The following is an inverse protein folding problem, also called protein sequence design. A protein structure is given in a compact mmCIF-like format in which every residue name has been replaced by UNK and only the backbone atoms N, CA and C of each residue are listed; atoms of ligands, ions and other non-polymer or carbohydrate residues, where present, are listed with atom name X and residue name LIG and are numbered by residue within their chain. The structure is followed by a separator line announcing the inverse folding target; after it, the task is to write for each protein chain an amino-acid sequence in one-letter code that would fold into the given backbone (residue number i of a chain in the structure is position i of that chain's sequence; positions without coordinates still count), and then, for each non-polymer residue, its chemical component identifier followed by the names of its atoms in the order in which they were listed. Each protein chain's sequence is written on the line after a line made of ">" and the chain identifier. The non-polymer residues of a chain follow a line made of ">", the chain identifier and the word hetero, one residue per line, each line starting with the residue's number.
data_IF_770940728782
#
_entry.id   IF_770940728782
#
_cell.length_a   1.000
_cell.length_b   1.000
_cell.length_c   1.000
_cell.angle_alpha   90.00
_cell.angle_beta   90.00
_cell.angle_gamma   90.00
#
_symmetry.space_group_name_H-M   'P 1'
#
loop_
_entity.id
_entity.type
_entity.pdbx_description
1 polymer ?
#
# COMPACT_ATOMS: atom_id res chain seq x y z
N UNK A 1 -37.37 -3.81 13.72
CA UNK A 1 -37.01 -4.90 14.44
C UNK A 1 -35.92 -6.11 13.70
N UNK A 2 -36.38 -6.32 12.60
CA UNK A 2 -35.84 -7.52 12.12
C UNK A 2 -34.48 -6.86 11.65
N UNK A 3 -33.93 -5.47 11.25
CA UNK A 3 -33.05 -5.12 10.54
C UNK A 3 -32.07 -4.71 11.80
N UNK A 4 -32.17 -4.16 13.42
CA UNK A 4 -31.59 -4.04 13.87
C UNK A 4 -31.32 -5.46 14.81
N UNK A 5 -31.92 -6.94 14.61
CA UNK A 5 -31.03 -8.09 15.42
C UNK A 5 -30.64 -8.32 13.85
N UNK A 6 -30.29 -8.36 12.78
CA UNK A 6 -29.46 -8.47 11.73
C UNK A 6 -28.58 -7.84 11.88
N UNK A 7 -28.32 -6.49 12.40
CA UNK A 7 -27.07 -5.79 12.46
C UNK A 7 -26.80 -5.85 13.60
N UNK A 8 -27.25 -6.88 14.67
CA UNK A 8 -26.45 -7.21 16.34
C UNK A 8 -26.10 -7.89 16.16
N UNK A 9 -26.48 -9.15 15.17
CA UNK A 9 -25.28 -10.39 14.78
C UNK A 9 -24.32 -10.48 13.68
N UNK A 10 -24.11 -9.27 12.64
CA UNK A 10 -23.56 -8.74 12.21
C UNK A 10 -22.35 -8.50 12.99
N UNK A 11 -22.35 -7.75 14.16
CA UNK A 11 -21.62 -7.58 14.90
C UNK A 11 -20.22 -8.80 15.78
N UNK A 12 -21.10 -10.18 15.46
CA UNK A 12 -20.31 -10.98 16.39
C UNK A 12 -19.00 -11.13 15.13
N UNK A 13 -19.28 -11.14 13.97
CA UNK A 13 -17.94 -11.21 13.17
C UNK A 13 -16.72 -10.11 12.95
N UNK A 14 -17.61 -8.57 13.12
CA UNK A 14 -16.98 -7.78 13.22
C UNK A 14 -16.01 -7.79 14.09
N UNK A 15 -16.60 -7.71 15.93
CA UNK A 15 -16.06 -8.03 16.60
C UNK A 15 -14.70 -9.32 16.85
N UNK A 16 -15.26 -9.95 15.80
CA UNK A 16 -13.84 -11.13 15.61
C UNK A 16 -12.10 -10.53 14.75
N UNK A 17 -12.80 -9.77 13.59
CA UNK A 17 -12.12 -9.29 12.95
C UNK A 17 -11.02 -8.48 13.68
N UNK A 18 -11.64 -7.27 14.21
CA UNK A 18 -11.30 -6.53 15.86
C UNK A 18 -10.29 -7.44 16.35
N UNK A 19 -10.80 -8.61 17.09
CA UNK A 19 -10.28 -9.12 18.03
C UNK A 19 -8.61 -9.78 17.48
N UNK A 20 -8.92 -9.66 15.89
CA UNK A 20 -7.96 -10.39 15.46
C UNK A 20 -6.78 -9.66 15.18
N UNK A 21 -6.74 -8.22 14.74
CA UNK A 21 -6.25 -7.08 14.29
C UNK A 21 -4.74 -6.98 15.51
N UNK A 22 -5.90 -6.98 16.80
CA UNK A 22 -4.94 -6.84 17.86
C UNK A 22 -4.29 -8.02 18.87
N UNK A 23 -4.15 -9.10 17.49
CA UNK A 23 -3.05 -10.40 18.21
C UNK A 23 -1.66 -9.60 17.29
N UNK A 24 -0.81 -10.09 18.30
CA UNK A 24 0.55 -9.49 17.99
C UNK A 24 1.52 -10.57 18.42
N UNK A 25 1.36 -11.84 18.36
CA UNK A 25 1.54 -13.06 18.35
C UNK A 25 2.80 -13.49 17.06
N UNK A 26 3.55 -13.33 16.52
CA UNK A 26 4.44 -13.64 15.19
C UNK A 26 3.98 -15.04 14.78
N UNK A 27 3.42 -15.75 15.84
CA UNK A 27 3.29 -17.34 15.62
C UNK A 27 1.82 -17.33 14.76
N UNK A 28 0.77 -16.36 14.84
CA UNK A 28 -0.39 -16.37 14.13
C UNK A 28 -0.31 -15.74 13.01
N UNK A 29 -0.76 -16.61 11.76
CA UNK A 29 -0.75 -16.40 10.59
C UNK A 29 -2.40 -15.01 10.70
N UNK A 30 -2.35 -14.39 10.50
CA UNK A 30 -3.31 -13.20 11.17
C UNK A 30 -3.40 -13.28 9.42
N UNK A 31 -3.00 -12.92 8.77
CA UNK A 31 -3.88 -12.89 7.57
C UNK A 31 -4.15 -14.01 6.88
N UNK A 32 -4.17 -15.10 6.79
CA UNK A 32 -4.40 -16.60 6.85
C UNK A 32 -5.83 -16.52 7.66
N UNK A 33 -6.30 -16.21 8.94
CA UNK A 33 -7.05 -16.03 8.89
C UNK A 33 -8.22 -15.30 8.80
N UNK A 34 -7.85 -13.74 8.70
CA UNK A 34 -8.44 -12.71 8.20
C UNK A 34 -9.10 -12.89 7.16
N UNK A 35 -8.28 -13.75 6.20
CA UNK A 35 -8.92 -14.15 4.63
C UNK A 35 -10.15 -15.50 4.89
N UNK A 36 -9.50 -16.57 5.88
CA UNK A 36 -10.54 -17.43 5.99
C UNK A 36 -12.07 -17.33 6.44
N UNK A 37 -11.89 -16.25 7.57
CA UNK A 37 -13.17 -15.49 8.08
C UNK A 37 -13.95 -14.77 6.66
N UNK A 38 -13.30 -13.61 6.17
CA UNK A 38 -13.77 -13.16 4.99
C UNK A 38 -14.35 -13.81 3.94
N UNK A 39 -14.10 -15.22 3.62
CA UNK A 39 -14.52 -15.94 2.88
C UNK A 39 -15.68 -16.28 3.31
N UNK A 40 -15.65 -17.24 4.79
CA UNK A 40 -16.86 -17.72 5.05
C UNK A 40 -17.79 -16.59 5.71
N UNK A 41 -17.09 -15.37 5.49
CA UNK A 41 -18.64 -14.47 6.14
C UNK A 41 -19.43 -13.73 4.92
N UNK A 42 -21.05 -14.17 4.94
CA UNK A 42 -22.12 -13.41 4.79
C UNK A 42 -21.62 -11.69 4.29
N UNK A 43 -20.75 -11.35 5.15
CA UNK A 43 -20.24 -9.67 5.40
C UNK A 43 -20.44 -9.11 4.00
N UNK A 44 -21.27 -8.29 3.72
CA UNK A 44 -21.36 -7.43 2.67
C UNK A 44 -20.30 -6.61 2.32
N UNK A 45 -19.78 -6.03 3.39
CA UNK A 45 -19.30 -4.71 3.37
C UNK A 45 -18.21 -4.37 4.87
N UNK A 46 -17.13 -4.66 5.07
CA UNK A 46 -16.00 -4.25 6.25
C UNK A 46 -15.92 -2.76 6.69
N UNK A 47 -16.36 -2.59 8.10
CA UNK A 47 -16.18 -1.43 8.79
C UNK A 47 -14.20 -0.81 7.77
N UNK A 48 -14.05 0.60 7.82
CA UNK A 48 -12.92 1.09 7.36
C UNK A 48 -11.79 1.24 8.30
N UNK A 49 -12.47 1.12 9.54
CA UNK A 49 -11.16 1.11 10.74
C UNK A 49 -10.18 -0.48 10.87
N UNK A 50 -11.22 -1.35 10.81
CA UNK A 50 -10.84 -2.54 10.69
C UNK A 50 -9.92 -2.83 8.91
N UNK A 51 -10.84 -2.82 8.27
CA UNK A 51 -10.51 -3.16 7.00
C UNK A 51 -8.84 -2.15 6.57
N UNK A 52 -8.81 -1.21 7.02
CA UNK A 52 -7.26 -0.28 7.07
C UNK A 52 -6.25 -1.15 7.66
N UNK A 53 -6.20 -1.40 8.59
CA UNK A 53 -5.33 -2.08 9.72
C UNK A 53 -5.25 -3.81 9.23
N UNK A 54 -6.12 -4.20 8.58
CA UNK A 54 -5.91 -5.43 7.95
C UNK A 54 -5.00 -5.74 6.96
N UNK A 55 -5.45 -4.75 5.89
CA UNK A 55 -5.29 -4.16 4.67
C UNK A 55 -3.39 -3.84 4.54
N UNK A 56 -3.15 -2.93 5.48
CA UNK A 56 -1.52 -2.57 5.91
C UNK A 56 -0.70 -4.04 6.36
N UNK A 57 -1.56 -5.00 7.37
CA UNK A 57 -0.94 -5.96 7.59
C UNK A 57 -1.10 -7.32 6.62
N UNK A 58 -1.83 -7.05 5.30
CA UNK A 58 -2.02 -7.71 4.20
C UNK A 58 -1.16 -7.22 3.34
N UNK A 59 -0.61 -5.66 3.22
CA UNK A 59 0.47 -5.74 2.12
C UNK A 59 1.89 -5.55 2.69
N UNK A 60 2.25 -5.76 4.17
CA UNK A 60 3.59 -6.35 4.85
C UNK A 60 4.03 -8.08 4.69
N UNK A 61 2.21 -8.37 4.14
CA UNK A 61 2.44 -9.64 4.14
C UNK A 61 2.65 -10.45 2.56
N UNK A 62 2.68 -9.43 1.45
CA UNK A 62 2.51 -9.71 0.03
C UNK A 62 1.13 -10.25 -0.07
N UNK A 63 0.09 -10.39 0.78
CA UNK A 63 -1.01 -11.26 0.24
C UNK A 63 -2.61 -10.45 -0.03
N UNK A 64 -1.50 -10.37 -1.71
CA UNK A 64 -2.99 -9.71 -2.64
C UNK A 64 -4.01 -10.50 -2.81
N UNK A 65 -4.05 -11.90 -2.15
CA UNK A 65 -5.40 -12.35 -2.17
C UNK A 65 -6.65 -11.78 -1.15
N UNK A 66 -5.88 -11.39 -0.18
CA UNK A 66 -6.45 -10.65 0.95
C UNK A 66 -7.06 -9.30 0.90
N UNK A 67 -5.85 -8.49 0.31
CA UNK A 67 -5.98 -7.16 -0.74
C UNK A 67 -7.13 -7.02 -1.13
N UNK A 68 -7.24 -7.95 -2.26
CA UNK A 68 -8.46 -8.19 -3.01
C UNK A 68 -9.58 -8.19 -2.18
N UNK A 69 -9.68 -9.23 -1.45
CA UNK A 69 -11.43 -9.52 -0.88
C UNK A 69 -11.50 -8.43 0.04
N UNK A 70 -10.49 -7.70 0.90
CA UNK A 70 -10.57 -6.52 1.20
C UNK A 70 -11.35 -5.28 0.49
N UNK A 71 -11.13 -5.09 -0.35
CA UNK A 71 -11.22 -4.12 -1.63
C UNK A 71 -12.66 -4.43 -2.11
N UNK A 72 -12.97 -5.66 -2.28
CA UNK A 72 -14.79 -6.29 -2.69
C UNK A 72 -15.17 -6.29 -1.81
N UNK A 73 -15.11 -6.57 -0.37
CA UNK A 73 -15.98 -6.13 0.73
C UNK A 73 -15.39 -4.32 0.92
N UNK A 74 -15.48 -3.17 -0.04
CA UNK A 74 -15.77 -2.19 0.26
C UNK A 74 -14.40 -1.59 0.82
N UNK A 75 -12.75 -2.19 1.12
CA UNK A 75 -12.07 -1.68 1.94
C UNK A 75 -11.68 -0.30 1.21
N UNK A 76 -11.33 0.64 1.23
CA UNK A 76 -10.73 1.84 0.52
C UNK A 76 -9.37 1.87 0.49
N UNK A 77 -8.60 1.27 -0.76
CA UNK A 77 -7.02 1.03 -1.03
C UNK A 77 -6.71 2.37 -0.69
N UNK A 78 -6.92 3.38 -1.09
CA UNK A 78 -5.75 4.94 -1.02
C UNK A 78 -6.38 5.62 -0.14
N UNK A 79 -7.08 5.23 0.72
CA UNK A 79 -6.94 5.98 2.17
C UNK A 79 -5.48 6.15 2.55
N UNK A 80 -5.67 7.33 3.38
CA UNK A 80 -4.32 7.73 3.98
C UNK A 80 -4.67 7.78 5.38
N UNK A 81 -3.19 7.20 5.84
CA UNK A 81 -3.07 7.19 7.37
C UNK A 81 -2.49 8.78 8.02
N UNK A 82 -2.52 8.44 9.48
CA UNK A 82 -2.53 9.81 10.09
C UNK A 82 -0.83 10.51 9.44
N UNK A 83 -0.10 9.78 9.11
CA UNK A 83 1.15 10.50 8.61
C UNK A 83 1.07 10.83 7.24
N UNK A 84 -0.15 10.63 6.33
CA UNK A 84 -0.31 11.01 4.74
C UNK A 84 0.06 9.49 4.16
N UNK A 85 0.18 8.30 4.23
CA UNK A 85 0.64 7.45 3.88
C UNK A 85 -0.35 6.68 3.61
N UNK A 86 -0.65 5.80 2.58
CA UNK A 86 -1.65 4.76 1.83
C UNK A 86 -0.95 3.53 2.10
N UNK A 87 -1.86 2.37 1.31
CA UNK A 87 -1.97 0.78 1.63
C UNK A 87 -0.15 0.86 0.48
N UNK A 88 -0.51 1.29 -0.54
CA UNK A 88 0.62 1.94 -1.44
C UNK A 88 1.94 1.62 -1.09
N UNK A 89 2.10 2.87 -0.31
CA UNK A 89 3.57 3.14 0.57
C UNK A 89 3.97 2.39 0.83
N UNK A 90 2.91 1.75 2.01
CA UNK A 90 3.76 0.44 3.48
C UNK A 90 3.63 -0.85 2.73
N UNK A 91 3.00 -1.00 1.45
CA UNK A 91 3.25 -2.25 0.39
C UNK A 91 5.13 -1.83 0.15
N UNK A 92 5.19 -0.67 -0.78
CA UNK A 92 6.59 -0.08 -1.19
C UNK A 92 7.84 -0.78 -0.35
N UNK A 93 7.34 -0.40 1.38
CA UNK A 93 8.49 -0.44 2.32
C UNK A 93 8.89 -1.88 2.61
N UNK A 94 7.82 -2.39 2.32
CA UNK A 94 7.60 -4.11 2.96
C UNK A 94 8.61 -4.98 1.83
N UNK A 95 8.77 -3.85 0.50
CA UNK A 95 8.96 -4.66 -0.56
C UNK A 95 8.24 -5.89 -0.87
N UNK A 96 6.88 -5.42 -0.99
CA UNK A 96 5.49 -6.37 -1.29
C UNK A 96 5.86 -6.58 -3.04
N UNK A 97 5.70 -7.94 -3.68
CA UNK A 97 5.72 -8.19 -4.89
C UNK A 97 4.93 -7.42 -5.98
N UNK A 98 5.25 -7.02 -7.50
CA UNK A 98 5.28 -6.51 -8.37
C UNK A 98 3.07 -6.71 -8.69
N UNK A 99 2.97 -7.78 -8.09
CA UNK A 99 1.32 -7.94 -8.59
C UNK A 99 0.42 -7.51 -7.78
N UNK A 100 0.84 -7.38 -6.13
CA UNK A 100 0.42 -6.20 -5.81
C UNK A 100 0.89 -4.64 -5.58
N UNK A 101 1.84 -4.01 -5.86
CA UNK A 101 1.99 -2.80 -6.18
C UNK A 101 0.92 -2.32 -7.67
N UNK A 102 1.43 -3.12 -8.40
CA UNK A 102 0.80 -3.14 -9.87
C UNK A 102 -0.95 -2.86 -9.43
N UNK A 103 -1.20 -3.67 -8.53
CA UNK A 103 -3.23 -3.63 -8.38
C UNK A 103 -3.22 -2.42 -7.52
N UNK A 104 -2.45 -2.04 -6.52
CA UNK A 104 -3.03 -1.34 -5.54
C UNK A 104 -3.20 -0.07 -6.23
N UNK A 105 -1.62 0.37 -7.58
CA UNK A 105 -1.90 1.70 -8.43
C UNK A 105 -3.15 1.32 -9.02
N UNK A 106 -3.61 0.26 -9.71
CA UNK A 106 -4.88 0.57 -10.50
C UNK A 106 -6.11 0.88 -9.74
N UNK A 107 -5.74 0.48 -8.49
CA UNK A 107 -7.52 -0.14 -7.93
C UNK A 107 -7.32 1.32 -6.80
N UNK A 108 -6.45 2.09 -6.31
CA UNK A 108 -6.44 2.99 -5.10
C UNK A 108 -6.75 3.76 -5.48
N UNK A 109 -7.34 4.68 -6.71
CA UNK A 109 -7.46 5.43 -6.86
C UNK A 109 -6.58 6.97 -6.78
N UNK A 110 -5.46 6.54 -6.54
CA UNK A 110 -4.61 7.52 -5.84
C UNK A 110 -4.26 8.13 -7.05
N UNK A 111 -3.62 9.44 -6.61
CA UNK A 111 -2.46 10.55 -7.60
C UNK A 111 -1.33 9.50 -7.33
N UNK A 112 -0.40 9.44 -8.74
CA UNK A 112 0.65 8.66 -8.98
C UNK A 112 1.56 9.63 -8.30
N UNK A 113 1.57 10.35 -7.78
CA UNK A 113 2.56 11.74 -7.48
C UNK A 113 2.18 12.11 -5.81
N UNK A 114 0.89 11.66 -5.54
CA UNK A 114 0.42 11.84 -3.93
C UNK A 114 1.77 11.76 -2.83
N UNK A 115 2.01 12.68 -2.52
CA UNK A 115 3.14 12.62 -1.22
C UNK A 115 2.38 12.03 0.55
N UNK A 116 3.56 12.22 0.90
CA UNK A 116 2.72 11.71 2.56
C UNK A 116 3.34 13.20 3.03
N UNK A 117 2.72 13.38 4.41
CA UNK A 117 3.64 14.23 5.26
C UNK A 117 4.68 14.66 5.21
N UNK A 118 5.88 14.36 5.03
CA UNK A 118 7.44 14.45 4.91
C UNK A 118 7.66 15.36 2.90
N UNK A 119 6.27 15.11 2.15
CA UNK A 119 6.86 15.61 0.96
C UNK A 119 6.89 14.47 0.63
N UNK A 120 7.31 13.07 0.76
CA UNK A 120 7.90 11.99 -0.12
C UNK A 120 6.52 11.47 -0.81
N UNK A 121 7.18 11.54 -1.79
CA UNK A 121 6.39 11.02 -3.16
C UNK A 121 6.46 9.31 -3.21
N UNK A 122 5.67 8.63 -4.05
CA UNK A 122 5.54 6.81 -4.00
C UNK A 122 7.42 6.93 -4.85
N UNK A 123 7.75 7.86 -5.61
CA UNK A 123 9.09 7.14 -5.88
C UNK A 123 10.30 7.32 -5.21
N UNK A 124 10.30 8.52 -4.09
CA UNK A 124 11.16 8.71 -3.09
C UNK A 124 11.11 7.07 -2.11
N UNK A 125 10.13 6.94 -1.96
CA UNK A 125 9.60 5.46 -0.69
C UNK A 125 10.19 4.49 -1.66
N UNK A 126 9.99 4.04 -2.53
CA UNK A 126 11.08 3.14 -4.22
C UNK A 126 12.20 2.79 -3.76
N UNK A 127 12.97 4.43 -3.76
CA UNK A 127 14.35 4.54 -3.76
C UNK A 127 14.64 4.07 -2.74
N UNK A 128 14.23 4.73 -1.70
CA UNK A 128 14.64 4.86 -0.15
C UNK A 128 15.04 3.01 0.08
N UNK A 129 13.63 2.20 -0.45
CA UNK A 129 13.56 1.17 -0.27
C UNK A 129 14.43 -0.01 -1.03
N UNK A 130 15.18 0.64 -2.01
CA UNK A 130 15.52 -0.25 -3.17
C UNK A 130 14.95 -0.50 -4.03
N UNK A 131 13.50 -0.91 -3.94
CA UNK A 131 12.66 -1.73 -4.14
C UNK A 131 12.42 -1.29 -6.02
N UNK A 132 13.64 -2.12 -6.58
CA UNK A 132 13.49 -1.89 -8.40
C UNK A 132 12.07 -2.08 -9.23
N UNK A 133 11.33 -3.27 -8.91
CA UNK A 133 10.26 -3.60 -9.06
C UNK A 133 9.34 -2.23 -9.13
N UNK A 134 8.81 -1.87 -7.92
CA UNK A 134 8.14 -0.66 -7.49
C UNK A 134 9.04 0.73 -8.12
N UNK A 135 10.19 1.09 -8.42
CA UNK A 135 10.68 2.21 -9.81
C UNK A 135 10.21 1.94 -10.95
N UNK A 136 10.18 0.54 -11.45
CA UNK A 136 10.11 -0.01 -13.09
C UNK A 136 8.22 0.61 -13.14
N UNK A 137 7.43 -0.03 -11.94
CA UNK A 137 6.29 0.27 -12.11
C UNK A 137 5.72 2.16 -12.11
N UNK A 138 6.29 2.89 -11.26
CA UNK A 138 6.08 4.06 -10.97
C UNK A 138 6.48 5.11 -12.13
N UNK A 139 8.22 4.69 -13.24
CA UNK A 139 8.30 4.67 -14.48
C UNK A 139 6.98 4.57 -15.24
N UNK A 140 7.20 3.39 -15.81
CA UNK A 140 5.38 3.08 -16.99
C UNK A 140 4.53 4.34 -16.41
N UNK A 141 4.30 4.56 -15.50
CA UNK A 141 2.75 5.30 -14.87
C UNK A 141 3.53 6.54 -14.98
N UNK A 142 4.70 6.78 -15.51
CA UNK A 142 4.94 8.61 -15.69
C UNK A 142 4.87 9.61 -14.56
N UNK A 143 5.11 8.18 -13.24
CA UNK A 143 5.34 9.50 -11.88
C UNK A 143 6.71 10.06 -11.98
N UNK A 144 6.29 11.25 -11.37
CA UNK A 144 7.91 12.16 -11.09
C UNK A 144 8.38 11.73 -10.01
N UNK A 145 9.93 12.13 -10.74
CA UNK A 145 10.83 11.97 -9.96
C UNK A 145 12.04 12.78 -9.53
N UNK A 146 11.75 13.77 -10.26
CA UNK A 146 12.12 15.25 -10.18
C UNK A 146 11.63 16.01 -8.88
N UNK A 147 10.39 16.31 -8.52
CA UNK A 147 10.25 16.86 -7.01
C UNK A 147 10.81 16.38 -6.21
N UNK A 148 11.16 17.44 -5.50
CA UNK A 148 12.25 16.87 -3.94
C UNK A 148 10.76 17.24 -3.31
N UNK A 149 11.12 16.37 -1.67
CA UNK A 149 10.59 16.27 -0.73
C UNK A 149 10.46 17.84 0.05
N UNK A 150 9.73 17.75 1.64
CA UNK A 150 10.40 18.87 2.35
C UNK A 150 11.82 19.06 3.10
N UNK A 151 12.79 18.16 2.49
CA UNK A 151 14.21 18.14 3.05
C UNK A 151 14.78 18.46 1.90
N UNK A 152 14.34 18.83 0.93
CA UNK A 152 15.32 19.03 -0.34
C UNK A 152 15.83 17.99 -1.47
N UNK A 153 15.56 16.91 -0.57
CA UNK A 153 15.78 15.46 -1.68
C UNK A 153 14.87 15.03 -2.57
N UNK A 154 15.13 14.74 -3.75
CA UNK A 154 14.91 13.88 -5.00
C UNK A 154 14.80 12.71 -4.63
N UNK A 155 14.48 11.91 -5.63
CA UNK A 155 14.69 10.60 -5.44
C UNK A 155 16.08 9.74 -5.76
N UNK A 156 16.53 10.72 -6.79
CA UNK A 156 17.89 10.87 -7.42
C UNK A 156 18.83 10.84 -6.43
N UNK A 157 18.77 12.14 -5.84
CA UNK A 157 19.66 12.53 -4.58
C UNK A 157 19.48 11.22 -3.41
N UNK A 158 18.22 10.92 -3.16
CA UNK A 158 18.98 9.84 -2.03
C UNK A 158 19.16 8.58 -2.60
N UNK A 159 18.91 7.83 -4.22
CA UNK A 159 20.03 6.88 -4.81
C UNK A 159 21.31 7.31 -4.24
N UNK A 160 21.90 8.52 -4.45
CA UNK A 160 23.26 8.74 -4.56
C UNK A 160 23.63 9.14 -2.90
N UNK A 161 22.97 9.24 -2.41
CA UNK A 161 23.25 9.06 -0.77
C UNK A 161 23.53 8.15 -0.14
N UNK A 162 22.45 7.01 -0.33
CA UNK A 162 22.33 5.50 0.06
C UNK A 162 23.16 4.63 -1.04
N UNK A 163 24.07 5.20 -1.89
CA UNK A 163 24.85 4.34 -3.18
C UNK A 163 24.34 3.33 -4.11
N UNK A 164 22.70 3.73 -4.09
CA UNK A 164 22.01 2.17 -5.19
C UNK A 164 22.64 2.38 -6.34
N UNK A 165 23.83 2.04 -7.11
CA UNK A 165 24.20 3.09 -8.19
C UNK A 165 23.31 2.25 -9.52
N UNK A 166 22.32 1.48 -9.49
CA UNK A 166 21.60 0.67 -10.11
C UNK A 166 20.45 1.44 -10.60
N UNK A 167 19.90 2.17 -9.66
CA UNK A 167 18.80 3.10 -9.21
C UNK A 167 19.08 3.89 -9.92
N UNK A 168 20.53 4.90 -9.42
CA UNK A 168 20.84 5.87 -10.79
C UNK A 168 20.99 5.85 -11.79
N UNK A 169 21.27 4.55 -12.34
CA UNK A 169 21.27 4.58 -13.74
C UNK A 169 20.10 4.01 -14.38
N UNK A 170 19.12 3.15 -13.71
CA UNK A 170 17.62 3.78 -14.04
C UNK A 170 16.70 4.74 -14.02
N UNK A 171 17.12 5.61 -13.44
CA UNK A 171 16.75 7.12 -12.96
C UNK A 171 17.21 8.04 -14.13
N UNK A 172 18.74 8.03 -14.28
CA UNK A 172 19.42 8.13 -15.53
C UNK A 172 18.84 8.34 -16.81
N UNK A 173 18.81 6.88 -17.59
CA UNK A 173 18.51 6.35 -18.71
C UNK A 173 16.65 7.13 -18.75
N UNK A 174 16.13 7.47 -18.17
CA UNK A 174 14.52 7.50 -18.78
C UNK A 174 15.06 9.52 -18.65
N UNK A 175 15.97 9.81 -17.90
CA UNK A 175 16.44 11.66 -18.17
C UNK A 175 17.26 11.77 -19.26
N UNK A 176 17.49 11.05 -19.77
CA UNK A 176 18.54 11.43 -21.22
C UNK A 176 17.52 11.76 -22.36
N UNK A 177 15.89 11.24 -22.36
CA UNK A 177 15.35 10.78 -23.23
C UNK A 177 14.35 12.62 -23.44
N UNK A 178 14.33 13.31 -22.13
CA UNK A 178 13.60 14.37 -22.38
C UNK A 178 14.26 15.71 -22.54
N UNK A 179 16.09 15.51 -22.88
CA UNK A 179 16.93 17.04 -22.53
C UNK A 179 17.52 17.13 -24.29
N UNK A 180 16.70 16.61 -25.17
CA UNK A 180 16.87 17.33 -26.68
C UNK A 180 15.60 17.74 -26.92
N UNK A 181 15.25 18.99 -26.71
CA UNK A 181 14.62 20.10 -27.25
C UNK A 181 15.48 21.65 -27.47
#
# INVERSE_FOLDING_TARGET
>A
MIEYLTNKFLNSKQTLLEKIVQIHDKKINITKLAKTLIEKSDCTKIDNTIGQKLLIKATYANDLDLVKALHDKGVKLGTKDLLGRTSLHHAIKAGAGKDLIEFLIDNAGIDINACDKSGSTLMHWAVNSHHIPAIKLLQTKKADYFTPDYLGQTPLKLAEYYGHDDVIELLAENSSAGYYV
#
